data_IF_126990336976
#
_entry.id   IF_126990336976
#
_cell.length_a   1.000
_cell.length_b   1.000
_cell.length_c   1.000
_cell.angle_alpha   90.00
_cell.angle_beta   90.00
_cell.angle_gamma   90.00
#
_symmetry.space_group_name_H-M   'P 1'
#
loop_
_entity.id
_entity.type
_entity.pdbx_description
1 polymer ?
#
# COMPACT_ATOMS: atom_id res chain seq x y z
N UNK A 1 -3.80 36.94 35.46
CA UNK A 1 -2.91 35.89 35.60
C UNK A 1 -2.96 35.44 33.92
N UNK A 2 -1.98 35.56 33.02
CA UNK A 2 -1.86 34.78 31.49
C UNK A 2 -2.41 33.19 32.01
N UNK A 3 -3.50 32.76 31.86
CA UNK A 3 -3.66 31.31 32.20
C UNK A 3 -3.16 30.12 31.39
N UNK A 4 -1.93 29.47 31.44
CA UNK A 4 -1.04 28.81 31.10
C UNK A 4 -1.74 27.84 30.37
N UNK A 5 -3.12 27.29 30.74
CA UNK A 5 -4.06 27.12 29.88
C UNK A 5 -4.59 27.19 28.82
N UNK A 6 -4.55 28.74 28.06
CA UNK A 6 -4.59 29.71 27.41
C UNK A 6 -3.27 29.47 26.20
N UNK A 7 -2.19 29.33 26.67
CA UNK A 7 -0.65 29.49 26.21
C UNK A 7 -0.83 27.89 25.52
N UNK A 8 -1.22 26.80 26.43
CA UNK A 8 -0.65 25.61 26.06
C UNK A 8 -1.44 25.35 24.82
N UNK A 9 -2.88 26.31 24.88
CA UNK A 9 -3.77 25.75 23.48
C UNK A 9 -3.40 26.30 22.49
N UNK A 10 -2.90 27.89 22.50
CA UNK A 10 -2.01 28.44 21.38
C UNK A 10 -0.95 27.59 21.08
N UNK A 11 -0.23 27.34 21.77
CA UNK A 11 1.14 26.27 21.42
C UNK A 11 0.23 24.83 20.43
N UNK A 12 -0.48 24.37 21.09
CA UNK A 12 -0.99 23.11 20.36
C UNK A 12 -1.57 23.34 19.39
N UNK A 13 -2.43 24.46 19.16
CA UNK A 13 -2.80 25.06 17.73
C UNK A 13 -1.79 25.33 16.53
N UNK A 14 -0.87 26.01 17.36
CA UNK A 14 0.45 26.33 16.27
C UNK A 14 1.51 25.23 15.65
N UNK A 15 1.40 24.45 16.87
CA UNK A 15 1.89 22.90 16.35
C UNK A 15 0.95 21.87 15.35
N UNK A 16 0.16 22.11 15.26
CA UNK A 16 -1.01 21.29 14.39
C UNK A 16 -1.28 22.24 13.52
N UNK A 17 -0.99 23.63 13.14
CA UNK A 17 -0.86 24.14 12.02
C UNK A 17 0.33 23.70 11.34
N UNK A 18 1.66 23.53 11.71
CA UNK A 18 2.77 23.29 11.38
C UNK A 18 3.13 21.44 10.95
N UNK A 19 2.40 20.87 11.75
CA UNK A 19 2.32 19.89 11.14
C UNK A 19 1.40 19.52 9.86
N UNK A 20 0.46 20.21 9.50
CA UNK A 20 -0.23 20.05 8.57
C UNK A 20 0.53 21.14 7.31
N UNK A 21 1.27 22.11 7.50
CA UNK A 21 1.72 22.37 6.33
C UNK A 21 2.78 21.90 5.92
N UNK A 22 3.91 21.03 7.02
CA UNK A 22 4.49 20.17 6.28
C UNK A 22 4.49 19.08 5.68
N UNK A 23 3.13 18.48 6.24
CA UNK A 23 1.99 17.47 5.05
C UNK A 23 2.23 17.13 4.11
N UNK A 24 1.64 18.86 3.44
CA UNK A 24 1.65 19.29 2.18
C UNK A 24 2.79 20.05 1.56
N UNK A 25 4.02 19.94 2.36
CA UNK A 25 5.12 20.26 1.60
C UNK A 25 5.66 18.91 1.19
N UNK A 26 5.47 17.96 1.91
CA UNK A 26 6.50 16.72 1.32
C UNK A 26 5.48 15.77 0.71
N UNK A 27 4.08 16.14 0.35
CA UNK A 27 3.34 15.37 -0.88
C UNK A 27 3.80 16.56 -2.13
N UNK A 28 4.05 17.49 -1.90
CA UNK A 28 4.29 18.21 -3.01
C UNK A 28 5.69 17.94 -3.97
N UNK A 29 6.74 18.03 -2.72
CA UNK A 29 8.26 17.33 -2.72
C UNK A 29 8.16 16.44 -3.31
N UNK A 30 7.50 15.16 -3.24
CA UNK A 30 7.38 14.10 -3.94
C UNK A 30 6.71 13.94 -5.09
N UNK A 31 6.07 14.81 -5.76
CA UNK A 31 5.31 14.70 -6.31
C UNK A 31 6.33 15.62 -7.73
N UNK A 32 6.77 16.47 -7.14
CA UNK A 32 7.79 17.15 -8.11
C UNK A 32 9.38 16.35 -8.38
N UNK A 33 9.86 15.53 -7.27
CA UNK A 33 10.90 14.36 -7.63
C UNK A 33 10.35 13.70 -8.21
N UNK A 34 8.80 12.98 -8.50
CA UNK A 34 8.34 11.95 -9.31
C UNK A 34 8.21 12.62 -10.87
N UNK A 35 8.47 13.96 -11.09
CA UNK A 35 8.04 14.72 -12.26
C UNK A 35 9.34 14.74 -12.89
N UNK A 36 10.42 15.25 -12.09
CA UNK A 36 12.20 15.01 -12.28
C UNK A 36 12.80 13.65 -12.89
N UNK A 37 12.27 12.52 -12.55
CA UNK A 37 12.95 11.33 -12.16
C UNK A 37 12.51 11.04 -13.56
N UNK A 38 10.77 11.03 -14.11
CA UNK A 38 9.96 10.80 -15.08
C UNK A 38 10.80 11.74 -16.47
N UNK A 39 11.14 12.80 -16.27
CA UNK A 39 12.23 13.74 -17.34
C UNK A 39 13.31 13.17 -17.80
N UNK A 40 14.15 12.32 -16.56
CA UNK A 40 15.40 11.79 -16.50
C UNK A 40 15.20 10.78 -17.47
N UNK A 41 14.11 9.88 -17.29
CA UNK A 41 14.04 8.53 -17.68
C UNK A 41 13.63 8.63 -19.16
N UNK A 42 13.06 9.92 -19.42
CA UNK A 42 12.38 10.72 -21.02
C UNK A 42 13.44 10.51 -22.02
N UNK A 43 14.50 11.09 -21.08
CA UNK A 43 15.99 11.35 -21.73
C UNK A 43 16.75 10.56 -21.61
N UNK A 44 16.58 9.83 -20.97
CA UNK A 44 18.02 8.33 -21.28
C UNK A 44 17.15 7.60 -21.87
N UNK A 45 16.28 7.30 -22.26
CA UNK A 45 15.23 6.45 -23.98
C UNK A 45 15.37 7.22 -24.88
N UNK A 46 15.54 8.29 -25.27
CA UNK A 46 15.84 9.12 -26.20
C UNK A 46 17.34 9.02 -26.55
N UNK A 47 17.91 9.27 -25.30
CA UNK A 47 19.40 8.80 -26.02
C UNK A 47 20.01 7.19 -26.36
N UNK A 48 19.46 6.37 -25.70
CA UNK A 48 19.20 4.75 -26.11
C UNK A 48 18.65 4.67 -26.98
N UNK A 49 17.20 5.44 -27.69
CA UNK A 49 16.70 5.29 -28.73
C UNK A 49 17.92 6.06 -30.01
N UNK A 50 18.66 6.94 -29.88
CA UNK A 50 19.81 7.55 -30.91
C UNK A 50 20.76 7.13 -31.04
N UNK A 51 21.16 6.50 -29.66
CA UNK A 51 22.61 5.83 -29.70
C UNK A 51 23.08 4.47 -30.31
N UNK A 52 21.76 3.51 -30.50
CA UNK A 52 21.44 2.13 -31.12
C UNK A 52 22.87 1.48 -30.41
N UNK A 53 22.83 1.93 -28.75
CA UNK A 53 24.01 0.78 -28.10
C UNK A 53 22.59 -0.65 -28.03
N UNK A 54 22.62 -1.53 -27.87
CA UNK A 54 22.41 -2.29 -27.49
C UNK A 54 22.67 -2.76 -25.97
N UNK A 55 20.89 -2.35 -24.80
CA UNK A 55 21.20 -2.67 -23.59
C UNK A 55 21.84 -3.36 -22.43
N UNK A 56 22.35 -4.43 -23.79
CA UNK A 56 23.36 -5.80 -22.80
C UNK A 56 24.53 -4.89 -22.23
N UNK A 57 25.22 -3.91 -22.75
CA UNK A 57 26.61 -3.07 -22.57
C UNK A 57 26.58 -2.35 -21.63
N UNK A 58 25.88 -1.86 -21.28
CA UNK A 58 25.70 -0.54 -20.02
C UNK A 58 25.64 -1.87 -18.74
N UNK A 59 25.08 -3.18 -18.18
CA UNK A 59 25.10 -3.51 -16.91
C UNK A 59 26.27 -4.23 -17.17
N UNK A 60 27.20 -4.66 -18.10
CA UNK A 60 28.75 -5.04 -17.93
C UNK A 60 30.13 -4.22 -17.91
N UNK A 61 29.71 -3.37 -18.56
CA UNK A 61 30.70 -2.04 -18.29
C UNK A 61 30.96 -1.49 -16.61
N UNK A 62 29.82 -1.15 -16.61
CA UNK A 62 28.99 -0.49 -14.49
C UNK A 62 29.92 -2.01 -13.78
N UNK A 63 30.37 -2.80 -14.03
CA UNK A 63 30.39 -3.87 -13.06
C UNK A 63 31.99 -4.12 -12.86
N UNK A 64 32.64 -4.02 -14.00
CA UNK A 64 34.24 -3.85 -14.30
C UNK A 64 34.96 -2.58 -13.12
N UNK A 65 34.08 -1.24 -13.31
CA UNK A 65 35.02 -0.23 -12.68
C UNK A 65 34.77 0.24 -11.62
N UNK A 66 33.57 0.01 -10.41
CA UNK A 66 33.56 0.25 -9.63
C UNK A 66 33.49 -0.54 -8.30
N UNK A 67 34.83 -1.23 -7.97
CA UNK A 67 35.17 -2.03 -6.46
C UNK A 67 35.23 -0.59 -5.67
N UNK A 68 33.95 0.52 -5.75
CA UNK A 68 33.89 0.93 -4.26
C UNK A 68 32.15 0.37 -3.67
N UNK A 69 32.42 -0.38 -2.66
CA UNK A 69 31.04 -0.69 -2.00
C UNK A 69 30.03 0.26 -1.74
N UNK A 70 29.43 0.47 -2.65
CA UNK A 70 28.10 0.14 -2.66
C UNK A 70 27.28 -0.32 -1.58
N UNK A 71 26.58 -0.32 -0.13
CA UNK A 71 26.12 -1.04 0.85
C UNK A 71 25.14 -1.67 0.28
N UNK A 72 25.13 -3.05 -0.35
CA UNK A 72 23.70 -3.62 -0.63
C UNK A 72 22.73 -3.25 -0.02
N UNK A 73 22.83 -2.86 1.01
CA UNK A 73 21.43 -3.23 2.28
C UNK A 73 20.52 -1.89 1.89
N UNK A 74 21.38 -0.65 0.62
CA UNK A 74 20.36 0.27 0.82
C UNK A 74 19.80 -0.12 -0.35
N UNK A 75 20.04 -0.78 -1.45
CA UNK A 75 18.96 -1.35 -2.25
C UNK A 75 18.00 -2.05 -1.69
N UNK A 76 17.63 -2.72 -0.76
CA UNK A 76 16.94 -3.88 -0.50
C UNK A 76 15.48 -3.01 0.15
N UNK A 77 15.54 -1.50 0.35
CA UNK A 77 14.01 -0.76 0.74
C UNK A 77 13.76 -0.36 -0.48
N UNK A 78 13.91 -0.76 -1.46
CA UNK A 78 12.20 -0.28 -2.43
C UNK A 78 11.50 -0.85 -1.96
N UNK A 79 10.63 -0.67 -1.29
CA UNK A 79 9.34 -1.37 -0.85
C UNK A 79 8.44 -1.29 -2.46
N UNK A 80 8.44 -2.54 -2.82
CA UNK A 80 7.61 -3.25 -3.88
C UNK A 80 6.08 -2.24 -4.14
N UNK A 81 5.80 -1.06 -4.24
CA UNK A 81 4.83 -0.88 -4.49
C UNK A 81 3.89 -1.97 -4.63
N UNK A 82 2.91 -2.42 -3.67
CA UNK A 82 2.00 -3.33 -3.74
C UNK A 82 1.14 -2.90 -5.00
N UNK A 83 1.22 -3.84 -5.94
CA UNK A 83 -0.05 -3.52 -7.58
C UNK A 83 -0.96 -3.79 -7.00
N UNK A 84 -2.04 -3.00 -7.70
CA UNK A 84 -3.22 -2.87 -7.06
C UNK A 84 -3.68 -3.64 -7.82
N UNK A 85 -3.91 -4.96 -7.26
CA UNK A 85 -4.80 -6.21 -7.81
C UNK A 85 -6.06 -5.64 -7.50
N UNK A 86 -7.00 -5.59 -8.77
CA UNK A 86 -8.69 -5.01 -9.21
C UNK A 86 -9.02 -6.68 -8.92
N UNK A 87 -9.66 -6.92 -7.73
CA UNK A 87 -10.18 -8.30 -7.41
C UNK A 87 -11.43 -8.26 -8.37
N UNK A 88 -12.15 -8.94 -8.72
CA UNK A 88 -13.51 -9.38 -9.03
C UNK A 88 -14.19 -9.52 -7.93
N UNK A 89 -14.83 -8.63 -6.99
CA UNK A 89 -15.41 -8.37 -5.78
C UNK A 89 -16.83 -9.47 -6.01
N UNK A 90 -17.04 -9.89 -6.82
CA UNK A 90 -18.37 -10.50 -7.04
C UNK A 90 -18.10 -12.17 -6.84
N UNK A 91 -17.13 -12.46 -7.48
CA UNK A 91 -16.54 -14.07 -7.29
C UNK A 91 -16.02 -14.19 -5.85
N UNK A 92 -15.26 -13.06 -4.93
CA UNK A 92 -14.62 -13.28 -3.80
C UNK A 92 -15.93 -13.10 -3.19
N UNK A 93 -16.94 -12.82 -3.35
CA UNK A 93 -18.30 -12.72 -2.29
C UNK A 93 -18.83 -14.04 -2.23
N UNK A 94 -19.08 -14.50 -3.53
CA UNK A 94 -19.65 -15.52 -3.88
C UNK A 94 -18.76 -17.07 -2.93
N UNK A 95 -17.30 -16.90 -2.56
CA UNK A 95 -16.03 -17.88 -2.23
C UNK A 95 -16.84 -17.21 -0.60
N UNK A 96 -16.81 -15.94 -0.38
CA UNK A 96 -16.80 -15.50 0.88
C UNK A 96 -18.57 -16.38 1.48
N UNK A 97 -18.90 -16.28 0.84
CA UNK A 97 -20.67 -17.10 1.52
C UNK A 97 -20.35 -18.82 1.14
N UNK A 98 -19.60 -19.29 0.22
CA UNK A 98 -19.06 -20.61 0.62
C UNK A 98 -18.41 -20.78 1.92
N UNK A 99 -17.89 -20.32 1.93
CA UNK A 99 -16.68 -20.55 3.57
C UNK A 99 -17.89 -20.58 4.81
N UNK A 100 -18.62 -19.26 4.53
CA UNK A 100 -19.30 -18.99 5.25
C UNK A 100 -20.71 -20.10 5.97
N UNK A 101 -20.97 -20.97 4.95
CA UNK A 101 -22.07 -21.30 5.02
C UNK A 101 -21.17 -22.88 5.59
N UNK A 102 -19.99 -23.18 4.83
CA UNK A 102 -19.47 -24.68 5.46
C UNK A 102 -19.12 -24.27 7.11
N UNK A 103 -19.00 -22.87 7.63
CA UNK A 103 -18.02 -23.21 8.92
C UNK A 103 -19.36 -22.98 10.10
N UNK A 104 -20.27 -22.40 10.01
CA UNK A 104 -21.37 -22.76 10.46
C UNK A 104 -21.40 -21.80 12.33
N UNK A 105 -20.08 -21.00 12.06
CA UNK A 105 -19.57 -20.57 13.21
C UNK A 105 -19.17 -19.32 13.02
N UNK A 106 -18.56 -18.46 13.53
CA UNK A 106 -18.48 -16.57 13.63
C UNK A 106 -16.84 -17.04 13.30
N UNK A 107 -16.69 -16.89 11.96
CA UNK A 107 -15.47 -16.16 11.41
C UNK A 107 -14.55 -15.23 11.57
N UNK A 108 -13.54 -15.15 12.31
CA UNK A 108 -12.79 -13.98 12.12
C UNK A 108 -11.78 -13.10 10.73
N UNK A 109 -11.62 -11.70 10.88
CA UNK A 109 -11.02 -11.56 9.67
C UNK A 109 -9.88 -11.97 9.20
N UNK A 110 -9.14 -12.78 10.25
CA UNK A 110 -7.82 -12.64 9.62
C UNK A 110 -8.02 -14.52 8.99
N UNK A 111 -8.97 -15.32 10.07
CA UNK A 111 -9.13 -16.67 9.36
C UNK A 111 -9.75 -16.75 7.86
N UNK A 112 -10.45 -15.86 7.27
CA UNK A 112 -11.53 -15.70 6.62
C UNK A 112 -10.27 -14.88 5.74
N UNK A 113 -9.31 -14.64 5.92
CA UNK A 113 -8.14 -14.27 4.69
C UNK A 113 -7.34 -15.30 4.44
N UNK A 114 -7.18 -16.21 5.63
CA UNK A 114 -5.98 -17.10 5.18
C UNK A 114 -6.94 -18.35 4.21
N UNK A 115 -8.06 -18.72 5.03
CA UNK A 115 -8.92 -19.34 4.14
C UNK A 115 -9.01 -18.93 2.23
N UNK A 116 -9.65 -17.54 2.52
CA UNK A 116 -9.74 -16.78 1.19
C UNK A 116 -8.13 -16.78 0.17
N UNK A 117 -6.64 -17.21 0.85
CA UNK A 117 -6.14 -16.98 -0.12
C UNK A 117 -5.10 -19.00 0.18
N UNK A 118 -5.67 -19.67 1.08
CA UNK A 118 -5.58 -20.96 0.74
C UNK A 118 -6.23 -21.53 -0.53
N UNK A 119 -7.44 -21.14 -0.24
CA UNK A 119 -8.46 -22.15 -1.70
C UNK A 119 -8.75 -21.69 -2.39
N UNK A 120 -8.51 -20.02 -2.89
CA UNK A 120 -8.61 -19.18 -3.87
C UNK A 120 -7.78 -18.70 -4.28
N UNK A 121 -6.26 -18.72 -3.97
CA UNK A 121 -5.03 -17.49 -4.24
C UNK A 121 -5.68 -16.05 -4.19
N UNK A 122 -6.37 -15.67 -3.53
CA UNK A 122 -6.73 -14.36 -3.35
C UNK A 122 -6.54 -13.68 -2.11
N UNK A 123 -5.18 -12.79 -2.36
CA UNK A 123 -4.48 -11.61 -1.34
C UNK A 123 -5.04 -10.58 -1.95
N UNK A 124 -5.76 -10.00 -0.71
CA UNK A 124 -5.60 -8.76 -0.54
C UNK A 124 -4.37 -7.47 -0.15
N UNK A 125 -3.97 -6.75 -0.68
CA UNK A 125 -3.41 -5.21 -0.33
C UNK A 125 -3.83 -4.99 1.15
N UNK A 126 -5.11 -4.87 1.38
CA UNK A 126 -5.61 -4.43 2.59
C UNK A 126 -6.80 -5.47 3.06
N UNK A 127 -6.76 -6.36 4.05
CA UNK A 127 -7.48 -7.64 4.37
C UNK A 127 -8.97 -6.66 4.19
N UNK A 128 -8.89 -6.03 5.60
CA UNK A 128 -10.26 -5.53 5.78
C UNK A 128 -10.98 -4.30 4.61
N UNK A 129 -10.04 -3.80 3.79
CA UNK A 129 -11.10 -3.06 2.65
C UNK A 129 -11.39 -3.92 1.79
N UNK A 130 -10.29 -5.28 1.48
CA UNK A 130 -11.07 -5.87 0.49
C UNK A 130 -12.52 -6.83 0.74
N UNK A 131 -12.55 -7.39 1.62
CA UNK A 131 -13.52 -7.75 2.11
C UNK A 131 -14.87 -7.14 2.75
N UNK A 132 -14.48 -5.61 3.22
CA UNK A 132 -15.72 -5.02 3.38
C UNK A 132 -16.35 -4.50 1.88
N UNK A 133 -15.20 -4.55 0.48
CA UNK A 133 -16.21 -3.96 -0.94
C UNK A 133 -17.22 -5.63 -0.98
N UNK A 134 -16.10 -6.79 -0.59
CA UNK A 134 -16.92 -8.15 -0.99
C UNK A 134 -18.30 -8.16 -0.30
N UNK A 135 -18.27 -8.04 1.10
CA UNK A 135 -19.52 -7.91 2.21
C UNK A 135 -20.84 -6.85 1.77
N UNK A 136 -20.72 -5.81 0.92
CA UNK A 136 -21.65 -5.03 0.49
C UNK A 136 -22.68 -6.39 -0.94
N UNK A 137 -22.18 -6.52 -0.90
CA UNK A 137 -22.65 -7.54 -2.09
C UNK A 137 -23.25 -8.60 -1.51
N UNK A 138 -22.94 -9.07 -0.24
CA UNK A 138 -23.92 -10.36 0.42
C UNK A 138 -24.41 -9.78 1.82
N UNK A 139 -25.91 -9.22 1.57
CA UNK A 139 -26.63 -8.44 2.66
C UNK A 139 -26.81 -9.60 4.02
N UNK A 140 -26.96 -10.90 3.15
CA UNK A 140 -26.88 -11.48 4.09
C UNK A 140 -26.18 -12.21 5.55
N UNK A 141 -24.84 -11.24 5.43
CA UNK A 141 -23.93 -11.66 6.31
C UNK A 141 -23.98 -10.70 7.53
N UNK A 142 -23.87 -11.03 8.50
CA UNK A 142 -24.12 -10.45 10.01
C UNK A 142 -22.40 -10.31 10.06
N UNK A 143 -22.24 -8.84 10.03
CA UNK A 143 -21.02 -8.35 10.92
C UNK A 143 -20.99 -8.10 12.51
N UNK A 144 -20.52 -8.45 13.27
CA UNK A 144 -19.81 -8.51 15.05
C UNK A 144 -18.94 -8.32 14.97
N UNK A 145 -19.21 -7.34 16.01
CA UNK A 145 -17.33 -6.47 16.45
C UNK A 145 -17.40 -6.47 18.14
N UNK A 146 -16.54 -7.50 18.25
CA UNK A 146 -16.39 -7.76 19.76
C UNK A 146 -14.76 -6.97 20.07
N UNK A 147 -14.60 -6.19 20.21
CA UNK A 147 -13.60 -4.83 20.78
C UNK A 147 -12.93 -4.64 19.29
N UNK A 148 -11.61 -4.92 19.36
CA UNK A 148 -10.77 -4.86 18.06
C UNK A 148 -11.15 -5.98 16.96
N UNK A 149 -11.95 -6.70 17.41
CA UNK A 149 -11.94 -8.25 16.64
C UNK A 149 -13.43 -8.07 15.84
N UNK A 150 -13.62 -8.14 14.33
CA UNK A 150 -15.04 -8.38 13.25
C UNK A 150 -14.82 -10.26 13.07
N UNK A 151 -15.81 -10.28 13.35
CA UNK A 151 -16.32 -11.86 13.30
C UNK A 151 -17.13 -12.00 12.39
N UNK A 152 -17.84 -12.57 11.22
CA UNK A 152 -18.66 -12.89 10.19
C UNK A 152 -19.37 -14.12 10.40
N UNK A 153 -20.69 -13.91 10.54
CA UNK A 153 -21.78 -15.05 10.43
C UNK A 153 -22.28 -15.14 9.31
N UNK A 154 -23.18 -16.18 8.78
CA UNK A 154 -24.33 -16.32 8.00
C UNK A 154 -25.83 -16.30 9.31
#
# INVERSE_FOLDING_TARGET
MFNERKALQMTLQALLEQRMALRRQYVDQDKQLGGEIKQVLSRIRELDAEGGEDPGQFFQEAAASSAEEIPTEMLQRVKVRKTHIRHDYQQVADQIREILRERMSPTSLAELCEELKERHGVEFSSEYIGIQKALKLLPEVKVGKTGRKLTFSL
#
